data_IF_917032679994
#
_entry.id   IF_917032679994
#
_cell.length_a   1.000
_cell.length_b   1.000
_cell.length_c   1.000
_cell.angle_alpha   90.00
_cell.angle_beta   90.00
_cell.angle_gamma   90.00
#
_symmetry.space_group_name_H-M   'P 1'
#
loop_
_entity.id
_entity.type
_entity.pdbx_description
1 polymer ?
#
# COMPACT_ATOMS: atom_id res chain seq x y z
N UNK A 1 1.73 2.85 -2.33
CA UNK A 1 1.17 1.52 -2.23
C UNK A 1 0.12 1.53 -3.27
N UNK A 2 -0.14 2.74 -4.46
CA UNK A 2 -1.66 2.61 -5.24
C UNK A 2 -1.23 1.50 -6.40
N UNK A 3 -0.29 1.18 -6.73
CA UNK A 3 -0.05 0.09 -7.57
C UNK A 3 -0.20 -1.02 -7.38
N UNK A 4 -0.69 -1.34 -6.23
CA UNK A 4 -1.11 -2.40 -5.25
C UNK A 4 -2.28 -2.78 -5.65
N UNK A 5 -3.09 -1.74 -4.49
CA UNK A 5 -4.66 -1.43 -3.91
C UNK A 5 -5.10 -2.27 -3.05
N UNK A 6 -5.70 -1.59 -1.94
CA UNK A 6 -5.99 -2.22 -0.67
C UNK A 6 -7.27 -2.31 -0.77
N UNK A 7 -7.32 -3.86 -0.24
CA UNK A 7 -8.34 -4.68 -0.25
C UNK A 7 -9.12 -4.35 1.24
N UNK A 8 -8.77 -3.34 1.83
CA UNK A 8 -9.45 -3.51 2.91
C UNK A 8 -11.09 -2.42 3.00
N UNK A 9 -12.17 -3.61 3.08
CA UNK A 9 -13.13 -3.34 3.12
C UNK A 9 -13.89 -3.03 1.94
N UNK A 10 -13.57 -3.75 0.64
CA UNK A 10 -13.90 -3.79 -0.43
C UNK A 10 -14.28 -5.46 -0.99
N UNK A 11 -15.17 -5.38 -1.81
CA UNK A 11 -16.12 -6.60 -2.02
C UNK A 11 -15.24 -7.12 -3.30
N UNK A 12 -14.45 -6.47 -4.32
CA UNK A 12 -14.05 -7.47 -5.30
C UNK A 12 -12.64 -6.59 -5.34
N UNK A 13 -11.37 -7.27 -6.38
CA UNK A 13 -10.24 -7.21 -6.63
C UNK A 13 -10.06 -5.47 -7.39
N UNK A 14 -9.23 -4.69 -6.93
CA UNK A 14 -8.89 -3.82 -7.76
C UNK A 14 -8.20 -3.61 -9.05
N UNK A 15 -8.93 -2.70 -10.26
CA UNK A 15 -7.85 -2.79 -11.27
C UNK A 15 -6.72 -2.27 -11.02
N UNK A 16 -5.81 -2.81 -11.42
CA UNK A 16 -4.41 -2.04 -11.50
C UNK A 16 -4.27 -1.17 -12.98
N UNK A 17 -3.73 0.16 -12.27
CA UNK A 17 -3.46 1.01 -13.33
C UNK A 17 -1.87 1.08 -13.37
N UNK A 18 -1.92 1.81 -14.52
CA UNK A 18 -0.05 1.83 -14.91
C UNK A 18 0.59 3.03 -14.01
N UNK A 19 1.91 2.58 -14.05
CA UNK A 19 2.33 3.64 -12.74
C UNK A 19 2.23 5.01 -13.58
N UNK A 20 1.91 5.70 -14.82
CA UNK A 20 2.14 6.59 -15.82
C UNK A 20 1.06 6.96 -14.60
N UNK A 21 -0.34 6.49 -14.96
CA UNK A 21 -1.61 6.95 -14.38
C UNK A 21 -1.62 7.11 -12.42
N UNK A 22 -0.69 6.32 -11.94
CA UNK A 22 -0.85 6.30 -10.67
C UNK A 22 0.10 7.60 -10.43
N UNK A 23 1.00 7.75 -11.36
CA UNK A 23 2.18 9.01 -10.91
C UNK A 23 1.49 10.40 -11.25
N UNK A 24 0.51 10.47 -12.07
CA UNK A 24 -0.52 11.32 -12.24
C UNK A 24 -1.44 11.68 -11.24
N UNK A 25 -1.96 10.62 -10.80
CA UNK A 25 -2.49 11.11 -9.87
C UNK A 25 -2.21 11.30 -8.22
N UNK A 26 -1.02 11.06 -8.07
CA UNK A 26 0.12 11.24 -6.72
C UNK A 26 0.10 13.01 -7.02
N UNK A 27 0.70 13.10 -7.87
CA UNK A 27 0.40 14.72 -8.01
C UNK A 27 -0.54 15.76 -8.22
N UNK A 28 -1.53 15.21 -8.39
CA UNK A 28 -2.84 15.51 -8.23
C UNK A 28 -3.15 15.76 -6.56
N UNK A 29 -3.19 14.38 -6.23
CA UNK A 29 -3.81 14.66 -4.75
C UNK A 29 -2.43 15.18 -3.71
N UNK A 30 -1.19 15.16 -4.30
CA UNK A 30 0.27 16.22 -3.14
C UNK A 30 -0.32 17.94 -3.69
N UNK A 31 -0.98 18.26 -4.92
CA UNK A 31 -1.53 19.42 -4.92
C UNK A 31 -2.51 19.59 -4.36
N UNK A 32 -3.75 19.27 -3.79
CA UNK A 32 -4.72 19.20 -3.34
C UNK A 32 -4.77 18.95 -1.50
N UNK A 33 -3.54 18.21 -1.28
CA UNK A 33 -3.62 17.97 0.31
C UNK A 33 -2.45 19.56 0.65
N UNK A 34 -1.67 20.23 -0.28
CA UNK A 34 -0.76 20.49 0.18
C UNK A 34 -1.32 21.95 1.08
N UNK A 35 -2.21 22.80 -0.02
CA UNK A 35 -3.21 23.71 1.07
C UNK A 35 -3.41 23.89 2.20
N UNK A 36 -3.48 22.31 3.05
CA UNK A 36 -4.05 21.62 4.26
C UNK A 36 -2.80 21.92 5.36
N UNK A 37 -1.71 22.17 4.93
CA UNK A 37 -0.08 21.88 5.65
C UNK A 37 0.65 22.92 5.59
N UNK A 38 1.34 23.28 6.06
CA UNK A 38 2.95 23.96 6.49
C UNK A 38 3.87 23.09 5.83
N UNK A 39 4.56 24.12 4.76
CA UNK A 39 5.85 23.61 4.66
C UNK A 39 6.77 23.90 4.87
N UNK A 40 6.88 24.90 5.42
CA UNK A 40 7.82 26.16 5.66
C UNK A 40 7.51 27.13 6.81
N UNK A 41 7.41 26.02 8.35
CA UNK A 41 7.40 26.49 9.41
C UNK A 41 8.63 26.38 10.24
N UNK A 42 9.81 25.95 10.07
CA UNK A 42 11.05 25.42 10.12
C UNK A 42 10.56 23.87 10.57
N UNK A 43 11.04 23.59 12.12
CA UNK A 43 11.08 22.11 12.62
C UNK A 43 10.22 21.73 12.38
N UNK A 44 8.67 21.81 12.07
CA UNK A 44 7.73 21.07 12.00
C UNK A 44 6.84 21.39 10.78
N UNK A 45 7.90 21.46 9.75
CA UNK A 45 7.71 21.52 8.25
C UNK A 45 6.98 20.62 7.74
N UNK A 46 5.79 20.23 7.28
CA UNK A 46 5.74 19.06 6.65
C UNK A 46 6.23 18.21 5.20
N UNK A 47 6.63 17.02 5.93
CA UNK A 47 7.03 16.78 4.68
C UNK A 47 5.93 15.30 3.74
N UNK A 48 6.08 15.73 2.55
CA UNK A 48 5.14 14.83 1.58
C UNK A 48 5.82 13.72 1.28
N UNK A 49 6.22 12.23 1.63
CA UNK A 49 6.69 11.11 1.29
C UNK A 49 6.36 10.32 0.19
N UNK A 50 6.86 9.65 -0.83
CA UNK A 50 6.08 8.58 -1.47
C UNK A 50 6.59 7.51 -1.46
N UNK A 51 6.09 6.03 -0.92
CA UNK A 51 7.08 4.91 -0.95
C UNK A 51 7.28 4.45 -2.21
N UNK A 52 6.46 5.32 -3.30
CA UNK A 52 7.50 4.54 -3.94
C UNK A 52 9.51 4.62 -4.44
N UNK A 53 9.74 5.53 -3.81
CA UNK A 53 11.00 5.95 -3.61
C UNK A 53 11.51 4.61 -2.83
N UNK A 54 11.28 4.13 -1.83
CA UNK A 54 11.69 2.82 -1.14
C UNK A 54 11.27 1.33 -2.40
N UNK A 55 10.14 1.44 -2.55
CA UNK A 55 9.74 0.11 -3.01
C UNK A 55 9.87 0.13 -4.50
N UNK A 56 10.27 1.33 -5.24
CA UNK A 56 10.85 1.01 -6.46
C UNK A 56 11.67 0.40 -6.96
N UNK A 57 12.54 0.47 -6.31
CA UNK A 57 13.79 0.06 -6.27
C UNK A 57 14.77 -1.38 -5.40
N UNK A 58 12.94 -2.13 -4.94
CA UNK A 58 13.22 -2.96 -3.91
C UNK A 58 13.40 -4.42 -4.58
N UNK A 59 14.72 -4.83 -4.90
CA UNK A 59 14.22 -6.15 -5.32
C UNK A 59 12.97 -7.19 -4.79
N UNK A 60 12.55 -8.43 -5.57
CA UNK A 60 11.81 -9.32 -4.62
C UNK A 60 12.03 -10.29 -3.36
N UNK A 61 13.73 -10.25 -4.04
CA UNK A 61 14.02 -10.87 -3.02
C UNK A 61 14.60 -10.50 -1.74
N UNK A 62 14.76 -9.19 -1.41
CA UNK A 62 14.69 -8.07 -0.14
C UNK A 62 13.58 -8.11 0.43
N UNK A 63 12.37 -7.87 -0.30
CA UNK A 63 11.47 -7.75 -0.11
C UNK A 63 10.40 -8.91 0.66
N UNK A 64 10.87 -10.06 -0.08
CA UNK A 64 10.27 -11.49 0.74
C UNK A 64 11.23 -11.31 1.98
N UNK A 65 12.50 -11.29 1.76
CA UNK A 65 13.40 -12.15 3.12
C UNK A 65 13.17 -10.66 4.29
N UNK A 66 13.36 -9.44 3.96
CA UNK A 66 13.54 -8.74 4.96
C UNK A 66 12.51 -8.12 5.24
N UNK A 67 11.19 -8.29 4.67
CA UNK A 67 10.37 -7.80 5.19
C UNK A 67 8.75 -9.03 5.39
N UNK A 68 8.79 -10.08 4.51
CA UNK A 68 8.39 -10.70 4.41
C UNK A 68 8.46 -11.93 5.74
N UNK A 69 9.53 -12.42 5.74
CA UNK A 69 9.65 -13.40 6.84
C UNK A 69 9.37 -12.86 8.60
N UNK A 70 8.98 -11.61 8.63
CA UNK A 70 8.23 -11.45 9.70
C UNK A 70 6.75 -11.18 9.99
N UNK A 71 5.91 -11.56 8.53
CA UNK A 71 4.61 -11.68 8.74
C UNK A 71 4.25 -13.38 8.70
N UNK A 72 3.28 -13.78 9.40
CA UNK A 72 2.77 -15.41 9.50
C UNK A 72 1.24 -15.02 8.99
N UNK A 73 1.48 -16.24 7.24
CA UNK A 73 0.21 -15.91 6.90
C UNK A 73 -1.01 -16.64 7.53
N UNK A 74 -0.57 -17.42 8.68
CA UNK A 74 -1.98 -17.64 9.48
C UNK A 74 -2.60 -16.11 10.71
N UNK A 75 -2.07 -15.55 10.62
CA UNK A 75 -2.50 -14.29 11.07
C UNK A 75 -2.63 -13.56 9.85
N UNK A 76 -2.29 -13.20 8.89
CA UNK A 76 -2.63 -12.08 7.90
C UNK A 76 -4.19 -12.76 7.15
N UNK A 77 -4.29 -14.21 7.17
CA UNK A 77 -5.29 -14.37 7.05
C UNK A 77 -6.89 -14.19 7.88
N UNK A 78 -6.19 -13.84 9.59
CA UNK A 78 -7.26 -14.13 10.42
C UNK A 78 -7.31 -12.57 10.51
N UNK A 79 -6.51 -11.37 9.95
CA UNK A 79 -6.92 -9.66 9.62
C UNK A 79 -8.29 -10.00 8.97
N UNK A 80 -9.82 -9.25 9.74
CA UNK A 80 -11.67 -8.97 9.08
C UNK A 80 -10.89 -8.50 7.76
N UNK A 81 -10.21 -7.56 6.98
CA UNK A 81 -10.57 -7.51 5.78
C UNK A 81 -10.27 -8.33 5.03
N UNK A 82 -9.19 -9.75 4.91
CA UNK A 82 -8.70 -10.56 4.40
C UNK A 82 -9.65 -11.45 4.35
N UNK A 83 -10.07 -11.67 5.91
CA UNK A 83 -11.39 -12.87 6.49
C UNK A 83 -12.25 -12.80 5.44
N UNK A 84 -12.75 -12.00 5.30
CA UNK A 84 -14.20 -11.83 4.81
C UNK A 84 -14.18 -12.44 2.84
N UNK A 85 -13.55 -11.68 2.30
CA UNK A 85 -12.45 -11.85 1.12
C UNK A 85 -12.35 -13.62 0.94
N UNK A 86 -11.73 -14.15 1.58
CA UNK A 86 -11.32 -15.36 1.57
C UNK A 86 -12.42 -16.39 1.97
N UNK A 87 -13.86 -16.08 2.60
CA UNK A 87 -14.88 -16.76 2.75
C UNK A 87 -15.83 -16.35 1.58
N UNK A 88 -15.21 -15.77 0.78
CA UNK A 88 -16.22 -15.54 -0.34
C UNK A 88 -15.85 -16.72 -1.26
N UNK A 89 -16.44 -17.29 -1.99
CA UNK A 89 -16.05 -18.64 -2.77
C UNK A 89 -15.97 -17.71 -4.49
N UNK A 90 -16.57 -16.92 -4.70
CA UNK A 90 -16.66 -16.07 -5.73
C UNK A 90 -15.07 -14.82 -6.54
N UNK A 91 -15.00 -14.34 -4.60
CA UNK A 91 -14.48 -13.40 -5.73
C UNK A 91 -13.08 -13.65 -4.96
N UNK A 92 -12.09 -14.73 -3.91
CA UNK A 92 -11.19 -14.46 -3.60
C UNK A 92 -10.51 -13.19 -3.34
N UNK A 93 -9.22 -13.93 -2.90
CA UNK A 93 -8.50 -11.97 -2.90
C UNK A 93 -6.57 -13.09 -3.69
N UNK A 94 -6.56 -11.93 -4.29
CA UNK A 94 -5.10 -12.52 -5.29
C UNK A 94 -3.86 -11.92 -4.15
N UNK A 95 -2.67 -13.03 -4.19
CA UNK A 95 -1.79 -12.71 -4.00
C UNK A 95 -1.08 -11.14 -3.85
N UNK A 96 -1.47 -10.25 -4.86
CA UNK A 96 -1.10 -8.62 -5.26
C UNK A 96 -1.43 -8.42 -3.86
N UNK A 97 -3.06 -8.44 -3.44
CA UNK A 97 -3.98 -8.28 -2.37
C UNK A 97 -3.41 -8.36 -1.11
N UNK A 98 -2.96 -9.64 -0.98
CA UNK A 98 -2.63 -10.21 0.07
C UNK A 98 -1.76 -9.29 0.28
N UNK A 99 -0.62 -9.25 -0.37
CA UNK A 99 0.45 -8.22 0.18
C UNK A 99 0.49 -7.31 0.19
N UNK A 100 -0.54 -6.24 0.29
CA UNK A 100 -0.51 -5.02 0.28
C UNK A 100 -0.34 -4.66 1.70
N UNK A 101 -0.68 -5.42 2.67
CA UNK A 101 -0.42 -5.12 4.25
C UNK A 101 1.01 -5.52 4.51
N UNK A 102 1.76 -5.82 3.88
CA UNK A 102 3.61 -5.80 3.95
C UNK A 102 3.72 -4.39 3.63
N UNK A 103 3.83 -3.87 2.50
CA UNK A 103 4.17 -2.54 2.11
C UNK A 103 3.32 -1.58 3.01
N UNK A 104 2.31 -1.54 3.51
CA UNK A 104 1.77 -0.54 4.40
C UNK A 104 2.52 -0.69 5.72
N UNK A 105 2.42 -1.60 6.16
CA UNK A 105 3.29 -2.30 7.55
C UNK A 105 4.98 -1.79 7.28
N UNK A 106 5.19 -1.83 6.15
CA UNK A 106 6.60 -1.34 6.43
C UNK A 106 6.83 0.08 6.19
N UNK A 107 5.81 0.60 5.12
CA UNK A 107 6.15 2.37 5.43
C UNK A 107 6.28 3.02 6.74
N UNK A 108 5.36 2.26 7.88
CA UNK A 108 5.96 2.81 9.48
C UNK A 108 6.87 2.25 10.11
N UNK A 109 7.80 1.47 9.37
CA UNK A 109 8.99 0.84 10.29
C UNK A 109 10.23 2.02 10.60
#
# INVERSE_FOLDING_TARGET
TGLIGDPSFKAAERKLNTEETVQEWVDKIRKQVAPFLDFDCGENSAIAANNYDWFGNMNVLTFLRDIGKHFSVNQMINKEAVKQRLNREDQGISFTEFSYNLLQGYDFA
#
